data_IF_499683078849
#
_entry.id   IF_499683078849
#
_cell.length_a   1.000
_cell.length_b   1.000
_cell.length_c   1.000
_cell.angle_alpha   90.00
_cell.angle_beta   90.00
_cell.angle_gamma   90.00
#
_symmetry.space_group_name_H-M   'P 1'
#
loop_
_entity.id
_entity.type
_entity.pdbx_description
1 polymer ?
#
# COMPACT_ATOMS: atom_id res chain seq x y z
N UNK A 1 -15.31 -10.23 -63.00
CA UNK A 1 -15.09 -8.69 -61.84
C UNK A 1 -14.78 -9.56 -60.22
N UNK A 2 -14.01 -9.30 -59.59
CA UNK A 2 -13.28 -10.07 -58.72
C UNK A 2 -14.12 -9.58 -57.90
N UNK A 3 -14.92 -10.86 -56.86
CA UNK A 3 -15.71 -10.36 -55.87
C UNK A 3 -15.22 -10.76 -54.52
N UNK A 4 -13.50 -10.59 -54.42
CA UNK A 4 -12.79 -11.06 -53.30
C UNK A 4 -12.46 -10.01 -52.59
N UNK A 5 -12.21 -8.84 -53.04
CA UNK A 5 -11.94 -7.97 -52.63
C UNK A 5 -12.14 -7.20 -51.58
N UNK A 6 -13.58 -7.57 -51.04
CA UNK A 6 -14.16 -6.78 -49.79
C UNK A 6 -13.51 -7.84 -48.48
N UNK A 7 -13.31 -9.45 -49.23
CA UNK A 7 -13.41 -10.33 -47.87
C UNK A 7 -11.68 -10.04 -47.83
N UNK A 8 -11.14 -9.99 -48.47
CA UNK A 8 -9.95 -9.07 -47.91
C UNK A 8 -9.11 -7.95 -47.75
N UNK A 9 -9.95 -7.13 -47.65
CA UNK A 9 -9.79 -6.46 -47.15
C UNK A 9 -10.40 -6.25 -45.48
N UNK A 10 -11.42 -7.10 -45.12
CA UNK A 10 -11.68 -7.40 -43.58
C UNK A 10 -10.43 -8.29 -42.99
N UNK A 11 -10.14 -9.61 -43.50
CA UNK A 11 -9.17 -10.18 -43.25
C UNK A 11 -7.88 -9.42 -42.56
N UNK A 12 -7.34 -8.15 -43.70
CA UNK A 12 -6.06 -7.54 -43.48
C UNK A 12 -6.56 -6.44 -41.91
N UNK A 13 -7.74 -5.93 -42.01
CA UNK A 13 -8.04 -5.28 -40.57
C UNK A 13 -8.27 -6.12 -39.56
N UNK A 14 -8.57 -7.57 -39.28
CA UNK A 14 -8.65 -8.22 -38.08
C UNK A 14 -7.01 -8.42 -38.09
N UNK A 15 -6.20 -8.98 -39.13
CA UNK A 15 -4.37 -9.13 -38.56
C UNK A 15 -4.18 -7.84 -38.14
N UNK A 16 -4.46 -6.88 -38.59
CA UNK A 16 -3.84 -5.48 -37.73
C UNK A 16 -4.50 -5.46 -36.21
N UNK A 17 -5.47 -6.12 -35.92
CA UNK A 17 -5.48 -5.97 -34.13
C UNK A 17 -5.01 -6.73 -33.33
N UNK A 18 -4.39 -8.19 -33.93
CA UNK A 18 -3.67 -9.00 -33.21
C UNK A 18 -2.15 -9.27 -33.38
N UNK A 19 -1.26 -7.84 -34.13
CA UNK A 19 -0.26 -7.46 -34.31
C UNK A 19 0.00 -5.94 -33.14
N UNK A 20 -1.14 -5.85 -32.48
CA UNK A 20 -1.03 -4.18 -32.15
C UNK A 20 -0.88 -4.89 -30.27
N UNK A 21 -0.55 -4.96 -29.79
CA UNK A 21 0.03 -5.22 -28.83
C UNK A 21 -0.93 -5.27 -27.71
N UNK A 22 -1.47 -6.47 -27.18
CA UNK A 22 -1.42 -6.80 -25.58
C UNK A 22 -0.20 -7.45 -25.16
N UNK A 23 1.03 -6.35 -24.82
CA UNK A 23 1.42 -6.80 -23.13
C UNK A 23 0.62 -6.63 -22.05
N UNK A 24 -0.89 -7.41 -21.78
CA UNK A 24 -1.52 -7.39 -21.11
C UNK A 24 -0.35 -7.73 -20.32
N UNK A 25 0.01 -7.39 -19.10
CA UNK A 25 0.93 -8.28 -18.26
C UNK A 25 -0.60 -8.87 -17.50
N UNK A 26 -0.79 -10.14 -17.63
CA UNK A 26 -2.49 -10.36 -16.92
C UNK A 26 -1.93 -10.98 -15.46
N UNK A 27 -0.47 -11.39 -15.18
CA UNK A 27 -0.06 -11.44 -14.08
C UNK A 27 -0.29 -10.57 -12.95
N UNK A 28 -0.22 -9.34 -13.15
CA UNK A 28 -0.36 -8.02 -12.41
C UNK A 28 -1.79 -7.69 -12.28
N UNK A 29 -2.88 -8.03 -13.14
CA UNK A 29 -4.48 -7.26 -13.44
C UNK A 29 -4.86 -8.17 -12.67
N UNK A 30 -4.35 -10.00 -12.33
CA UNK A 30 -5.35 -10.76 -11.19
C UNK A 30 -4.60 -11.41 -10.09
N UNK A 31 -3.44 -10.41 -9.57
CA UNK A 31 -3.05 -10.11 -8.08
C UNK A 31 -4.36 -9.41 -7.57
N UNK A 32 -5.31 -10.35 -6.41
CA UNK A 32 -5.44 -9.27 -5.38
C UNK A 32 -4.61 -8.76 -4.60
N UNK A 33 -5.24 -6.90 -4.89
CA UNK A 33 -4.32 -6.34 -4.08
C UNK A 33 -3.77 -7.25 -2.73
N UNK A 34 -2.76 -7.26 -2.32
CA UNK A 34 -2.48 -8.21 -1.28
C UNK A 34 -2.75 -7.24 -0.30
N UNK A 35 -4.04 -7.73 0.45
CA UNK A 35 -4.31 -7.29 1.93
C UNK A 35 -3.08 -7.30 2.52
N UNK A 36 -1.53 -5.89 1.92
CA UNK A 36 -1.37 -5.49 3.26
C UNK A 36 -2.26 -5.92 4.74
N UNK A 37 -2.14 -6.11 5.18
CA UNK A 37 -2.51 -7.00 6.48
C UNK A 37 -2.47 -5.51 7.20
N UNK A 38 -2.84 -4.69 7.18
CA UNK A 38 -2.04 -3.42 7.83
C UNK A 38 -1.18 -3.77 8.87
N UNK A 39 0.23 -4.21 9.04
CA UNK A 39 0.87 -4.59 9.75
C UNK A 39 0.77 -3.83 10.82
N UNK A 40 0.10 -4.20 11.89
CA UNK A 40 -0.02 -3.54 13.01
C UNK A 40 1.21 -3.55 14.32
N UNK A 41 2.01 -2.63 14.22
CA UNK A 41 3.37 -2.19 14.82
C UNK A 41 3.23 -1.82 16.24
N UNK A 42 3.81 -2.08 17.47
CA UNK A 42 3.30 -2.01 18.53
C UNK A 42 4.43 -0.89 18.87
N UNK A 43 4.07 0.22 19.20
CA UNK A 43 5.41 1.42 19.59
C UNK A 43 4.99 2.26 20.76
N UNK A 44 5.74 2.65 21.42
CA UNK A 44 5.79 3.55 22.03
C UNK A 44 6.52 4.78 21.82
N UNK A 45 5.40 5.70 21.26
CA UNK A 45 5.47 7.06 21.44
C UNK A 45 5.66 8.18 21.88
N UNK A 46 6.85 8.38 21.58
CA UNK A 46 7.44 10.18 22.88
C UNK A 46 6.76 11.41 22.05
N UNK A 47 5.96 12.34 22.62
CA UNK A 47 5.96 13.52 22.51
C UNK A 47 7.04 14.32 22.66
N UNK A 48 6.91 15.81 22.06
CA UNK A 48 7.65 17.21 22.26
C UNK A 48 7.38 17.68 23.71
N UNK A 49 6.47 17.19 24.52
CA UNK A 49 6.03 17.61 25.80
C UNK A 49 6.55 16.84 26.68
N UNK A 50 7.20 15.87 26.60
CA UNK A 50 7.42 14.48 27.08
C UNK A 50 6.58 13.70 27.24
N UNK A 51 5.39 13.52 26.77
CA UNK A 51 4.16 12.72 27.25
C UNK A 51 4.96 11.01 26.53
N UNK A 52 4.04 10.11 26.73
CA UNK A 52 4.59 9.12 26.49
C UNK A 52 3.15 8.25 26.01
N UNK A 53 3.09 7.54 25.02
CA UNK A 53 1.97 6.46 24.59
C UNK A 53 2.46 5.12 24.11
N UNK A 54 1.80 4.22 24.61
CA UNK A 54 1.71 2.77 23.64
C UNK A 54 0.69 2.37 23.40
N UNK A 55 0.95 1.80 22.03
CA UNK A 55 0.11 1.56 21.42
C UNK A 55 0.30 0.92 20.14
N UNK A 56 -0.69 0.46 18.95
CA UNK A 56 -0.44 -0.12 17.98
C UNK A 56 -0.69 1.10 17.19
N UNK A 57 0.51 0.97 15.79
CA UNK A 57 0.28 1.77 14.65
C UNK A 57 0.14 1.64 13.02
N UNK A 58 -0.69 1.57 12.80
CA UNK A 58 -0.35 1.02 11.15
C UNK A 58 1.07 0.97 10.69
N UNK A 59 1.97 -0.32 10.16
CA UNK A 59 2.99 0.04 9.25
C UNK A 59 3.22 1.00 7.78
N UNK A 60 3.83 2.05 8.15
CA UNK A 60 3.73 3.34 6.73
C UNK A 60 4.60 2.71 6.34
N UNK A 61 4.51 1.20 5.30
CA UNK A 61 4.56 0.91 4.32
C UNK A 61 6.08 0.72 3.83
N UNK A 62 6.43 -0.80 3.53
CA UNK A 62 8.13 -1.48 3.56
C UNK A 62 8.40 0.17 2.26
N UNK A 63 9.87 0.75 3.10
CA UNK A 63 10.61 1.41 2.10
C UNK A 63 11.91 0.48 2.80
N UNK A 64 12.86 -0.12 2.60
CA UNK A 64 14.20 -0.38 2.93
C UNK A 64 15.06 0.91 3.57
N UNK A 65 14.69 1.81 2.89
CA UNK A 65 15.58 3.00 3.44
C UNK A 65 14.47 4.30 4.01
N UNK A 66 13.67 3.71 4.54
CA UNK A 66 12.08 4.89 5.27
C UNK A 66 12.72 6.22 5.96
N UNK A 67 12.95 6.96 5.15
CA UNK A 67 13.15 8.58 5.80
C UNK A 67 11.27 8.94 5.33
N UNK A 68 10.83 8.83 6.76
CA UNK A 68 9.24 9.49 6.65
C UNK A 68 9.42 10.52 6.18
N UNK A 69 8.69 10.89 5.17
CA UNK A 69 8.50 12.62 4.72
C UNK A 69 7.47 12.89 5.87
N UNK A 70 7.64 14.19 6.63
CA UNK A 70 6.96 14.71 7.29
C UNK A 70 6.22 15.51 6.44
N UNK A 71 4.41 15.61 6.13
CA UNK A 71 4.02 15.87 5.32
C UNK A 71 2.58 15.83 5.46
N UNK A 72 1.98 14.61 5.98
CA UNK A 72 0.77 13.95 6.34
C UNK A 72 -0.24 14.86 7.07
N UNK A 73 -1.20 14.29 7.05
CA UNK A 73 -2.19 14.68 7.90
C UNK A 73 -2.16 14.28 9.47
N UNK A 74 -2.22 15.70 9.94
CA UNK A 74 -2.04 15.86 11.37
C UNK A 74 -2.78 14.56 12.25
N UNK A 75 -3.79 14.22 11.84
CA UNK A 75 -4.25 13.42 12.83
C UNK A 75 -4.10 11.82 12.02
N UNK A 76 -3.87 11.00 13.34
CA UNK A 76 -3.12 9.70 13.20
C UNK A 76 -3.64 8.75 14.06
N UNK A 77 -4.16 7.41 13.75
CA UNK A 77 -4.79 6.60 14.75
C UNK A 77 -3.84 5.56 15.52
N UNK A 78 -4.50 5.43 17.01
CA UNK A 78 -3.69 4.50 17.32
C UNK A 78 -5.02 3.32 17.84
N UNK A 79 -4.23 1.80 17.68
CA UNK A 79 -5.01 0.85 17.39
C UNK A 79 -4.55 -0.41 18.89
N UNK A 80 -5.68 -1.04 18.93
CA UNK A 80 -5.36 -2.03 19.99
C UNK A 80 -4.79 -3.64 19.22
N UNK A 81 -4.71 -4.42 19.91
CA UNK A 81 -3.94 -5.92 19.30
C UNK A 81 -5.01 -6.19 18.00
N UNK A 82 -6.32 -5.87 18.11
CA UNK A 82 -7.28 -6.12 17.38
C UNK A 82 -7.34 -5.96 15.86
N UNK A 83 -6.27 -4.28 16.02
CA UNK A 83 -6.77 -2.91 15.09
C UNK A 83 -8.47 -2.33 15.14
N UNK A 84 -8.68 -2.43 16.08
CA UNK A 84 -9.89 -1.36 16.74
C UNK A 84 -8.69 -0.26 16.92
N UNK A 85 -9.71 0.93 16.48
CA UNK A 85 -9.15 2.22 17.09
C UNK A 85 -9.22 2.73 18.53
N UNK A 86 -8.59 2.65 19.42
CA UNK A 86 -8.35 3.09 20.93
C UNK A 86 -8.47 4.77 20.90
N UNK A 87 -7.66 5.36 19.58
CA UNK A 87 -7.45 7.27 19.92
C UNK A 87 -7.02 7.37 18.73
N UNK A 88 -6.67 8.90 18.81
CA UNK A 88 -5.70 9.54 18.14
C UNK A 88 -4.82 10.50 18.62
N UNK A 89 -3.65 10.91 17.43
CA UNK A 89 -2.19 11.80 17.72
C UNK A 89 -2.39 12.75 16.92
N UNK A 90 -1.31 13.53 17.25
CA UNK A 90 -0.88 14.24 16.35
C UNK A 90 0.33 13.92 16.04
N UNK A 91 0.53 13.58 14.80
CA UNK A 91 1.84 13.41 14.16
C UNK A 91 3.12 14.29 14.25
N UNK A 92 2.39 15.53 14.23
CA UNK A 92 3.23 17.04 14.20
C UNK A 92 4.22 17.58 15.66
N UNK A 93 3.00 16.47 16.71
CA UNK A 93 3.76 16.77 18.31
C UNK A 93 4.78 15.38 18.43
N UNK A 94 4.68 14.35 17.23
CA UNK A 94 5.88 12.97 17.76
C UNK A 94 7.29 13.65 17.70
N UNK A 95 8.04 13.30 18.76
CA UNK A 95 9.61 12.98 18.63
C UNK A 95 10.33 12.36 17.80
N UNK A 96 9.50 10.96 18.34
CA UNK A 96 9.81 9.74 17.97
C UNK A 96 9.50 8.47 18.55
N UNK A 97 8.95 7.54 17.43
CA UNK A 97 8.15 6.27 17.77
C UNK A 97 9.84 5.18 18.09
N UNK A 98 9.25 4.73 19.40
CA UNK A 98 9.93 3.32 19.27
C UNK A 98 9.37 2.00 19.22
N UNK A 99 9.82 0.95 18.13
CA UNK A 99 9.28 -0.18 18.25
C UNK A 99 9.76 -1.10 19.37
N UNK A 100 8.23 -1.50 19.87
CA UNK A 100 8.36 -2.87 21.01
C UNK A 100 8.37 -3.93 20.34
N UNK A 101 9.24 -4.46 20.24
CA UNK A 101 9.46 -6.28 19.65
C UNK A 101 8.82 -6.96 21.20
N UNK A 102 8.21 -7.16 20.93
CA UNK A 102 7.40 -9.08 21.47
C UNK A 102 8.56 -9.94 21.34
N UNK A 103 9.31 -10.27 22.51
CA UNK A 103 10.09 -11.34 22.05
C UNK A 103 9.27 -12.29 22.02
N UNK A 104 9.98 -13.27 20.63
CA UNK A 104 8.85 -14.25 20.18
C UNK A 104 9.21 -15.35 21.92
N UNK A 105 8.23 -15.91 22.77
CA UNK A 105 8.20 -17.05 22.90
C UNK A 105 8.95 -18.00 21.91
N UNK A 106 9.70 -18.59 21.93
CA UNK A 106 10.16 -19.86 21.44
C UNK A 106 9.40 -20.93 22.26
#
# INVERSE_FOLDING_TARGET
>A
MIKYKPLLLSLFFIITLFIGGCELDSQNILKPASSDKDELIKVEITFTDDQKLIGYVKSLGNQKDSVVYVGGSSLNYLYDSKGNITGSFNYQRVLYMKIITEAKSD
#
